data_IF_252110990747
#
_entry.id   IF_252110990747
#
_cell.length_a   1.000
_cell.length_b   1.000
_cell.length_c   1.000
_cell.angle_alpha   90.00
_cell.angle_beta   90.00
_cell.angle_gamma   90.00
#
_symmetry.space_group_name_H-M   'P 1'
#
loop_
_entity.id
_entity.type
_entity.pdbx_description
1 polymer ?
#
# COMPACT_ATOMS: atom_id res chain seq x y z
N UNK A 1 14.06 -19.56 -4.10
CA UNK A 1 12.95 -19.43 -4.93
C UNK A 1 12.64 -18.72 -6.26
N UNK A 2 12.20 -19.26 -7.60
CA UNK A 2 12.46 -18.84 -8.95
C UNK A 2 11.09 -18.33 -9.19
N UNK A 3 11.14 -17.42 -9.26
CA UNK A 3 9.88 -16.17 -10.06
C UNK A 3 9.41 -16.53 -11.48
N UNK A 4 8.17 -16.60 -11.75
CA UNK A 4 8.58 -17.21 -13.07
C UNK A 4 8.45 -15.99 -14.39
N UNK A 5 9.11 -15.94 -15.29
CA UNK A 5 9.06 -14.27 -16.00
C UNK A 5 9.23 -14.73 -17.37
N UNK A 6 8.82 -13.57 -18.16
CA UNK A 6 8.88 -13.90 -19.23
C UNK A 6 10.38 -13.96 -20.34
N UNK A 7 10.98 -13.68 -19.68
CA UNK A 7 12.62 -12.88 -20.21
C UNK A 7 12.65 -11.47 -20.18
N UNK A 8 13.88 -10.94 -20.41
CA UNK A 8 14.37 -9.83 -20.82
C UNK A 8 13.82 -9.20 -22.13
N UNK A 9 12.65 -8.24 -22.10
CA UNK A 9 12.64 -7.40 -23.31
C UNK A 9 13.09 -6.16 -23.27
N UNK A 10 13.38 -5.82 -24.61
CA UNK A 10 14.10 -4.48 -24.87
C UNK A 10 12.94 -3.42 -25.42
N UNK A 11 12.11 -2.54 -24.65
CA UNK A 11 11.20 -1.64 -24.87
C UNK A 11 11.48 -0.34 -26.03
N UNK A 12 10.95 -0.05 -27.11
CA UNK A 12 10.84 0.55 -28.49
C UNK A 12 12.21 1.44 -28.60
N UNK A 13 12.55 2.16 -27.41
CA UNK A 13 13.26 2.82 -27.37
C UNK A 13 14.75 2.72 -27.34
N UNK A 14 15.19 1.28 -27.19
CA UNK A 14 16.29 0.60 -27.36
C UNK A 14 17.35 0.95 -25.57
N UNK A 15 16.66 1.71 -24.92
CA UNK A 15 17.63 1.47 -23.62
C UNK A 15 16.96 1.68 -22.40
N UNK A 16 15.57 0.65 -22.39
CA UNK A 16 15.13 0.16 -20.97
C UNK A 16 14.58 -1.09 -21.25
N UNK A 17 15.14 -1.67 -20.48
CA UNK A 17 15.44 -3.67 -20.30
C UNK A 17 14.01 -3.41 -19.09
N UNK A 18 12.87 -4.55 -19.82
CA UNK A 18 12.10 -4.60 -19.29
C UNK A 18 11.55 -6.13 -18.85
N UNK A 19 11.27 -6.49 -17.75
CA UNK A 19 11.05 -7.95 -17.72
C UNK A 19 9.78 -8.41 -17.02
N UNK A 20 8.83 -8.60 -17.66
CA UNK A 20 7.33 -9.05 -16.97
C UNK A 20 7.23 -10.40 -16.00
N UNK A 21 7.10 -9.90 -15.00
CA UNK A 21 6.77 -11.05 -14.01
C UNK A 21 5.33 -11.69 -14.80
N UNK A 22 5.59 -13.01 -14.50
CA UNK A 22 4.27 -13.99 -14.84
C UNK A 22 3.54 -14.50 -13.42
N UNK A 23 3.93 -14.91 -12.04
CA UNK A 23 3.33 -14.95 -11.24
C UNK A 23 4.39 -14.33 -9.58
N UNK A 24 3.46 -13.80 -9.11
CA UNK A 24 4.04 -13.36 -7.83
C UNK A 24 4.09 -14.43 -6.74
N UNK A 25 4.56 -14.66 -5.92
CA UNK A 25 4.95 -15.59 -5.07
C UNK A 25 3.66 -15.34 -3.94
N UNK A 26 2.55 -15.96 -3.11
CA UNK A 26 1.64 -15.76 -2.07
C UNK A 26 2.90 -15.19 -0.87
N UNK A 27 1.97 -14.30 -0.19
CA UNK A 27 2.91 -13.80 1.20
C UNK A 27 2.15 -14.77 1.94
N UNK A 28 2.96 -15.71 2.75
CA UNK A 28 2.42 -16.15 4.01
C UNK A 28 2.42 -14.79 5.13
N UNK A 29 1.03 -15.66 6.02
CA UNK A 29 0.11 -14.86 6.96
C UNK A 29 -1.16 -13.68 6.70
N UNK A 30 -1.24 -14.17 5.25
CA UNK A 30 -2.24 -13.40 4.79
C UNK A 30 -3.56 -14.38 4.67
N UNK A 31 -4.61 -14.27 4.30
CA UNK A 31 -5.65 -15.06 4.60
C UNK A 31 -5.88 -15.38 2.35
N UNK A 32 -6.26 -17.14 2.67
CA UNK A 32 -6.20 -17.52 1.48
C UNK A 32 -7.57 -16.51 0.54
N UNK A 33 -8.36 -16.29 1.10
CA UNK A 33 -9.37 -14.98 -0.22
C UNK A 33 -8.79 -14.12 -0.36
N UNK A 34 -8.38 -13.28 0.64
CA UNK A 34 -7.24 -11.79 0.46
C UNK A 34 -6.24 -12.24 -0.68
N UNK A 35 -5.46 -13.09 -0.54
CA UNK A 35 -4.34 -13.56 -1.48
C UNK A 35 -4.67 -13.48 -2.86
N UNK A 36 -6.09 -14.62 -2.81
CA UNK A 36 -6.75 -14.58 -4.23
C UNK A 36 -7.43 -13.84 -5.02
N UNK A 37 -8.38 -12.83 -3.95
CA UNK A 37 -8.30 -11.40 -4.88
C UNK A 37 -7.64 -10.58 -4.93
N UNK A 38 -6.55 -10.29 -4.38
CA UNK A 38 -5.50 -9.65 -5.11
C UNK A 38 -4.77 -10.54 -6.36
N UNK A 39 -4.41 -11.06 -6.46
CA UNK A 39 -3.88 -12.15 -7.19
C UNK A 39 -5.03 -11.83 -8.57
N UNK A 40 -6.46 -11.92 -8.72
CA UNK A 40 -7.49 -11.94 -9.77
C UNK A 40 -7.44 -10.00 -10.11
N UNK A 41 -6.44 -9.24 -8.94
CA UNK A 41 -6.59 -7.81 -9.05
C UNK A 41 -5.60 -7.48 -9.58
N UNK A 42 -4.52 -8.35 -9.73
CA UNK A 42 -3.17 -7.87 -10.73
C UNK A 42 -3.20 -8.64 -11.74
N UNK A 43 -3.20 -7.22 -12.73
CA UNK A 43 -3.32 -7.77 -14.23
C UNK A 43 -1.91 -7.64 -14.96
N UNK A 44 -1.18 -7.15 -14.26
CA UNK A 44 0.74 -6.93 -14.98
C UNK A 44 1.27 -6.86 -13.65
N UNK A 45 2.67 -7.53 -14.07
CA UNK A 45 3.89 -7.00 -12.69
C UNK A 45 4.94 -6.71 -14.48
N UNK A 46 5.46 -5.59 -14.01
CA UNK A 46 6.81 -5.36 -15.19
C UNK A 46 7.62 -4.57 -14.17
N UNK A 47 8.90 -5.16 -14.40
CA UNK A 47 10.16 -4.43 -13.94
C UNK A 47 11.05 -3.90 -14.75
N UNK A 48 11.24 -2.70 -14.63
CA UNK A 48 11.97 -1.82 -15.55
C UNK A 48 13.55 -1.28 -15.37
N UNK A 49 14.44 -1.64 -15.91
CA UNK A 49 15.79 -0.69 -15.48
C UNK A 49 15.78 0.34 -16.30
N UNK A 50 15.54 1.47 -15.23
CA UNK A 50 16.05 2.87 -15.72
C UNK A 50 17.55 3.17 -14.99
N UNK A 51 18.02 4.75 -15.98
CA UNK A 51 18.98 5.37 -15.74
C UNK A 51 20.47 4.73 -16.44
N UNK A 52 20.88 5.71 -16.80
CA UNK A 52 22.29 5.54 -17.69
C UNK A 52 23.57 4.77 -16.97
N UNK A 53 23.15 4.74 -15.96
CA UNK A 53 24.00 3.85 -14.96
C UNK A 53 23.69 2.18 -14.53
N UNK A 54 21.67 1.54 -14.95
CA UNK A 54 21.51 0.37 -15.00
C UNK A 54 21.39 0.17 -13.16
N UNK A 55 21.04 0.96 -12.62
CA UNK A 55 21.17 1.16 -10.76
C UNK A 55 19.95 1.16 -10.59
N UNK A 56 18.89 2.18 -10.84
CA UNK A 56 17.49 1.81 -10.93
C UNK A 56 16.66 0.88 -11.08
N UNK A 57 15.84 0.42 -10.42
CA UNK A 57 14.96 -0.78 -10.86
C UNK A 57 13.54 -0.07 -10.84
N UNK A 58 12.42 -0.18 -11.37
CA UNK A 58 10.99 0.18 -10.87
C UNK A 58 10.07 -0.87 -11.73
N UNK A 59 10.07 -1.38 -10.84
CA UNK A 59 8.29 -2.44 -10.43
C UNK A 59 6.89 -1.39 -10.30
N UNK A 60 6.60 -1.84 -11.87
CA UNK A 60 5.04 -1.67 -12.06
C UNK A 60 3.83 -2.18 -12.04
N UNK A 61 3.32 -2.34 -10.90
CA UNK A 61 2.33 -3.41 -10.74
C UNK A 61 1.04 -2.57 -11.18
N UNK A 62 -0.08 -3.57 -12.26
CA UNK A 62 -1.05 -2.84 -12.98
C UNK A 62 -2.10 -3.64 -11.78
N UNK A 63 -3.07 -3.23 -11.16
CA UNK A 63 -3.94 -3.64 -10.33
C UNK A 63 -5.54 -2.98 -10.64
N UNK A 64 -6.47 -3.54 -10.73
CA UNK A 64 -7.91 -3.31 -10.94
C UNK A 64 -8.90 -3.93 -9.90
N UNK A 65 -10.17 -3.47 -9.87
CA UNK A 65 -11.17 -3.74 -8.63
C UNK A 65 -10.69 -3.41 -7.37
N UNK A 66 -9.89 -2.14 -7.19
CA UNK A 66 -9.70 -1.55 -6.11
C UNK A 66 -11.10 -2.11 -4.63
N UNK A 67 -11.22 -2.70 -3.85
CA UNK A 67 -11.89 -2.80 -2.76
C UNK A 67 -12.31 -1.32 -2.18
N UNK A 68 -11.98 -0.16 -2.36
CA UNK A 68 -12.20 0.83 -1.54
C UNK A 68 -12.25 1.91 -2.43
N UNK A 69 -13.30 2.84 -2.69
CA UNK A 69 -13.11 4.04 -3.37
C UNK A 69 -12.70 5.22 -2.38
N UNK A 70 -11.68 6.21 -3.12
CA UNK A 70 -10.88 6.93 -3.25
C UNK A 70 -11.36 8.27 -3.43
N UNK A 71 -11.62 8.83 -2.63
CA UNK A 71 -12.46 10.66 -3.12
C UNK A 71 -10.97 11.75 -3.90
N UNK A 72 -9.84 10.44 -3.65
CA UNK A 72 -8.55 11.63 -4.86
C UNK A 72 -8.82 11.15 -6.30
N UNK A 73 -8.92 11.91 -6.88
CA UNK A 73 -9.64 12.20 -8.10
C UNK A 73 -7.99 10.99 -9.45
N UNK A 74 -7.07 11.08 -9.01
CA UNK A 74 -6.27 10.40 -9.68
C UNK A 74 -6.56 9.04 -9.17
N UNK A 75 -6.59 8.16 -8.84
CA UNK A 75 -7.24 7.09 -7.91
C UNK A 75 -8.80 6.27 -8.12
N UNK A 76 -9.47 7.09 -8.81
CA UNK A 76 -10.47 6.92 -9.47
C UNK A 76 -10.54 5.69 -11.10
N UNK A 77 -9.76 5.84 -11.22
CA UNK A 77 -9.79 4.94 -12.47
C UNK A 77 -9.75 3.31 -12.22
N UNK A 78 -10.40 3.08 -13.24
CA UNK A 78 -10.42 1.20 -13.29
C UNK A 78 -9.17 0.20 -12.73
N UNK A 79 -8.62 0.96 -13.55
CA UNK A 79 -6.66 0.30 -13.47
C UNK A 79 -6.40 0.89 -12.70
N UNK A 80 -5.44 0.72 -11.97
CA UNK A 80 -4.13 1.71 -10.61
C UNK A 80 -3.25 1.15 -10.99
N UNK A 81 -1.79 2.26 -11.42
CA UNK A 81 -0.70 1.60 -11.36
C UNK A 81 0.43 1.68 -9.97
N UNK A 82 0.79 0.80 -9.57
CA UNK A 82 1.69 0.90 -8.27
C UNK A 82 3.42 1.09 -8.97
N UNK A 83 3.54 1.71 -8.85
CA UNK A 83 5.04 2.02 -8.88
C UNK A 83 6.13 2.05 -7.87
N UNK A 84 6.99 1.15 -7.70
CA UNK A 84 8.02 0.52 -6.63
C UNK A 84 9.39 0.81 -7.12
N UNK A 85 10.18 1.65 -6.44
CA UNK A 85 11.22 2.08 -7.19
C UNK A 85 12.78 1.59 -6.16
N UNK A 86 13.19 1.38 -6.53
CA UNK A 86 14.12 0.48 -5.74
C UNK A 86 15.80 0.90 -6.52
N UNK A 87 16.60 2.07 -5.53
CA UNK A 87 18.09 2.11 -6.29
C UNK A 87 19.31 1.36 -5.55
N UNK A 88 20.22 1.45 -6.06
CA UNK A 88 21.11 0.17 -5.54
C UNK A 88 22.21 1.24 -5.15
N UNK A 89 22.72 1.62 -4.43
CA UNK A 89 23.68 2.58 -3.81
C UNK A 89 25.31 1.88 -4.71
N UNK A 90 26.06 3.00 -4.61
CA UNK A 90 27.12 3.21 -5.29
C UNK A 90 28.34 1.39 -4.88
N UNK A 91 28.33 1.66 -3.55
CA UNK A 91 29.08 0.69 -2.51
C UNK A 91 28.80 -1.19 -2.56
N UNK A 92 27.06 -1.34 -3.40
CA UNK A 92 27.02 -2.50 -3.32
C UNK A 92 26.93 -2.94 -4.79
N UNK A 93 27.17 -4.44 -4.97
CA UNK A 93 27.49 -5.26 -6.55
C UNK A 93 26.49 -5.03 -7.27
N UNK A 94 26.28 -4.50 -8.63
CA UNK A 94 24.80 -4.85 -9.08
C UNK A 94 24.33 -5.76 -9.36
N UNK A 95 23.68 -6.29 -8.67
CA UNK A 95 22.85 -7.56 -8.38
C UNK A 95 21.27 -7.87 -8.37
N UNK A 96 20.26 -8.59 -9.17
CA UNK A 96 19.40 -7.78 -8.52
C UNK A 96 18.15 -8.81 -7.52
N UNK A 97 19.28 -9.59 -6.77
CA UNK A 97 18.87 -10.31 -5.96
C UNK A 97 18.01 -9.63 -5.02
N UNK A 98 19.26 -8.56 -4.49
CA UNK A 98 18.14 -7.25 -3.07
C UNK A 98 17.37 -6.91 -3.52
N UNK A 99 16.88 -6.89 -4.91
CA UNK A 99 15.85 -5.63 -5.75
C UNK A 99 15.05 -6.51 -5.40
N UNK A 100 14.82 -8.21 -5.55
CA UNK A 100 13.67 -9.05 -5.31
C UNK A 100 13.69 -9.42 -3.98
N UNK A 101 14.42 -8.88 -3.36
CA UNK A 101 14.24 -8.91 -1.80
C UNK A 101 13.35 -7.84 -1.32
N UNK A 102 14.01 -6.42 -1.19
CA UNK A 102 13.25 -5.21 -1.75
C UNK A 102 11.38 -5.27 -2.02
N UNK A 103 11.49 -6.00 -3.15
CA UNK A 103 10.39 -6.10 -3.86
C UNK A 103 8.81 -7.65 -3.22
N UNK A 104 9.87 -8.41 -2.28
CA UNK A 104 8.97 -9.46 -2.02
C UNK A 104 8.63 -8.54 -0.85
N UNK A 105 9.33 -7.88 0.13
CA UNK A 105 8.86 -6.94 1.33
C UNK A 105 8.23 -6.29 1.35
N UNK A 106 7.89 -5.44 -0.44
CA UNK A 106 6.77 -4.47 -0.38
C UNK A 106 5.77 -4.91 -1.42
N UNK A 107 5.60 -6.18 -1.93
CA UNK A 107 4.93 -7.23 -1.92
C UNK A 107 4.08 -7.91 -0.51
N UNK A 108 4.77 -7.83 0.33
CA UNK A 108 4.02 -8.32 1.58
C UNK A 108 3.48 -7.27 2.32
N UNK A 109 4.06 -6.37 2.09
CA UNK A 109 3.04 -4.98 2.77
C UNK A 109 1.95 -4.43 2.40
N UNK A 110 1.44 -4.81 0.73
CA UNK A 110 0.48 -4.84 -0.16
C UNK A 110 -0.56 -5.44 0.06
N UNK A 111 -0.19 -7.21 0.60
CA UNK A 111 -0.38 -7.62 0.92
C UNK A 111 -1.61 -7.96 2.48
N UNK A 112 -0.61 -7.23 3.27
CA UNK A 112 -1.08 -7.40 4.84
C UNK A 112 -2.03 -6.14 4.60
N UNK A 113 -1.52 -5.15 4.21
CA UNK A 113 -2.77 -3.77 4.23
C UNK A 113 -3.71 -3.98 3.21
N UNK A 114 -3.81 -5.05 1.67
CA UNK A 114 -4.78 -5.60 1.25
C UNK A 114 -6.04 -6.16 2.20
N UNK A 115 -5.38 -6.77 2.82
CA UNK A 115 -6.01 -7.95 3.85
C UNK A 115 -6.93 -6.92 4.95
N UNK A 116 -6.42 -5.54 5.33
CA UNK A 116 -6.79 -5.01 6.73
C UNK A 116 -7.73 -3.82 5.49
N UNK A 117 -7.82 -3.51 4.57
CA UNK A 117 -9.01 -3.12 3.61
C UNK A 117 -10.01 -3.91 3.13
N UNK A 118 -9.73 -5.19 2.70
CA UNK A 118 -10.68 -6.00 2.47
C UNK A 118 -12.01 -6.15 2.99
N UNK A 119 -11.12 -6.49 4.94
CA UNK A 119 -12.25 -6.24 5.90
C UNK A 119 -12.80 -4.97 6.28
N UNK A 120 -12.24 -4.00 6.20
CA UNK A 120 -12.92 -2.67 6.07
C UNK A 120 -14.30 -2.55 5.19
N UNK A 121 -13.60 -2.85 3.87
CA UNK A 121 -14.68 -2.62 2.96
C UNK A 121 -16.09 -2.89 2.87
N UNK A 122 -15.72 -4.45 3.64
CA UNK A 122 -17.08 -5.63 3.74
C UNK A 122 -17.80 -4.41 5.59
N UNK A 123 -17.18 -4.18 5.94
CA UNK A 123 -17.81 -3.44 7.46
C UNK A 123 -18.24 -2.28 6.81
N UNK A 124 -17.80 -1.59 6.11
CA UNK A 124 -18.56 -0.27 5.37
C UNK A 124 -20.43 -0.35 5.47
N UNK A 125 -20.90 -1.23 4.79
CA UNK A 125 -22.14 -1.47 4.91
C UNK A 125 -22.60 -1.41 6.21
N UNK A 126 -21.91 -1.84 7.06
CA UNK A 126 -22.72 -2.37 8.44
C UNK A 126 -22.43 -0.92 9.43
N UNK A 127 -21.24 -0.21 9.14
CA UNK A 127 -20.51 0.96 9.81
C UNK A 127 -21.83 1.88 10.18
N UNK A 128 -21.72 2.05 11.60
CA UNK A 128 -22.76 3.05 12.19
C UNK A 128 -22.41 4.71 11.30
N UNK A 129 -23.72 4.98 10.96
CA UNK A 129 -24.08 6.32 10.03
C UNK A 129 -23.07 7.55 10.49
N UNK A 130 -22.96 7.51 12.20
CA UNK A 130 -22.20 8.71 12.39
C UNK A 130 -20.57 8.46 12.13
N UNK A 131 -20.42 7.52 11.88
CA UNK A 131 -18.78 7.05 11.85
C UNK A 131 -18.17 7.43 10.08
N UNK A 132 -19.26 7.07 9.62
CA UNK A 132 -19.53 7.12 7.97
C UNK A 132 -19.58 8.95 7.85
N UNK A 133 -20.48 9.58 8.52
CA UNK A 133 -20.22 11.05 8.50
C UNK A 133 -18.90 11.92 8.91
N UNK A 134 -18.20 11.22 10.07
CA UNK A 134 -17.37 11.54 10.79
C UNK A 134 -15.88 11.13 10.24
N UNK A 135 -15.61 10.34 8.98
CA UNK A 135 -14.61 9.93 8.38
C UNK A 135 -14.96 9.82 7.22
N UNK A 136 -13.74 9.68 6.53
CA UNK A 136 -13.60 9.87 4.59
C UNK A 136 -12.63 8.90 4.61
N UNK A 137 -12.34 8.07 3.60
CA UNK A 137 -11.33 7.56 3.05
C UNK A 137 -10.33 8.41 1.78
N UNK A 138 -9.77 8.92 2.38
CA UNK A 138 -8.85 10.16 1.60
C UNK A 138 -7.97 9.72 0.39
N UNK A 139 -7.28 8.33 0.94
CA UNK A 139 -6.67 7.77 -0.39
C UNK A 139 -6.51 6.36 0.09
N UNK A 140 -6.35 5.72 -0.74
CA UNK A 140 -5.64 4.01 -1.06
C UNK A 140 -4.95 3.77 -2.02
N UNK A 141 -3.74 3.14 -2.28
CA UNK A 141 -2.76 3.25 -3.16
C UNK A 141 -2.01 1.74 -3.32
N UNK A 142 -2.21 1.36 -2.34
CA UNK A 142 -1.82 -0.39 -2.27
C UNK A 142 -0.94 0.03 -0.94
N UNK A 143 -0.24 0.41 -0.84
CA UNK A 143 1.42 1.14 -0.11
C UNK A 143 0.71 1.69 1.33
N UNK A 144 -0.13 2.60 0.85
CA UNK A 144 -0.99 3.21 2.47
C UNK A 144 -2.21 3.35 2.17
N UNK A 145 -2.86 3.53 3.44
CA UNK A 145 -4.68 3.86 3.49
C UNK A 145 -4.58 5.12 4.24
N UNK A 146 -5.11 6.46 3.67
CA UNK A 146 -5.37 7.27 4.72
C UNK A 146 -6.52 7.95 4.59
N UNK A 147 -7.16 7.66 6.09
CA UNK A 147 -8.60 7.91 6.59
C UNK A 147 -8.13 9.73 7.56
N UNK A 148 -9.31 10.77 6.60
CA UNK A 148 -9.61 12.03 6.94
C UNK A 148 -11.06 11.69 8.04
N UNK A 149 -10.46 12.48 9.67
CA UNK A 149 -11.51 12.01 10.46
C UNK A 149 -11.79 13.26 11.14
N UNK A 150 -13.12 13.74 11.94
CA UNK A 150 -13.41 15.15 12.54
C UNK A 150 -14.81 15.40 12.25
N UNK A 151 -15.38 16.56 12.82
CA UNK A 151 -16.16 17.00 12.67
C UNK A 151 -16.04 17.76 11.12
N UNK A 152 -14.93 18.47 11.02
CA UNK A 152 -14.31 18.68 9.42
C UNK A 152 -13.31 18.19 9.00
N UNK A 153 -13.20 16.53 9.46
CA UNK A 153 -11.63 16.08 8.22
C UNK A 153 -10.62 16.89 8.18
N UNK A 154 -10.42 17.61 9.61
CA UNK A 154 -9.37 18.36 9.33
C UNK A 154 -8.14 17.11 10.54
N UNK A 155 -8.29 15.89 10.85
CA UNK A 155 -7.36 15.08 10.93
C UNK A 155 -7.30 13.81 9.76
N UNK A 156 -6.27 13.49 10.54
CA UNK A 156 -6.27 11.99 9.64
C UNK A 156 -5.04 10.97 10.10
N UNK A 157 -6.01 9.98 10.22
CA UNK A 157 -4.57 8.85 10.56
C UNK A 157 -4.42 7.82 8.48
N UNK A 158 -2.66 7.84 8.94
CA UNK A 158 -2.39 7.15 7.71
C UNK A 158 -1.85 5.84 8.48
N UNK A 159 -2.47 4.46 7.27
CA UNK A 159 -1.86 2.96 7.92
C UNK A 159 -1.24 2.40 7.01
N UNK A 160 0.14 2.20 7.45
CA UNK A 160 0.93 1.38 6.39
C UNK A 160 1.46 -0.20 7.05
N UNK A 161 1.66 -1.00 6.66
CA UNK A 161 2.41 -1.81 6.91
C UNK A 161 3.81 -1.87 6.74
N UNK A 162 4.98 -1.92 8.26
CA UNK A 162 5.96 -1.91 7.64
C UNK A 162 6.54 -3.24 7.61
N UNK A 163 7.51 -3.79 6.68
CA UNK A 163 8.65 -5.36 6.78
C UNK A 163 8.94 -5.20 7.24
N UNK A 164 9.87 -4.34 7.78
CA UNK A 164 11.26 -4.62 8.44
C UNK A 164 11.02 -4.91 10.05
N UNK A 165 9.53 -4.25 10.61
CA UNK A 165 8.88 -4.60 12.25
C UNK A 165 8.17 -5.91 11.97
N UNK A 166 7.48 -6.15 10.63
CA UNK A 166 6.46 -7.05 10.34
C UNK A 166 5.17 -6.46 11.38
N UNK A 167 5.22 -5.42 11.27
CA UNK A 167 3.66 -4.99 12.07
C UNK A 167 3.41 -3.39 11.17
N UNK A 168 2.11 -3.08 11.63
CA UNK A 168 1.56 -2.07 11.03
C UNK A 168 1.81 -0.25 11.86
N UNK A 169 2.26 0.37 10.95
CA UNK A 169 2.83 1.75 11.20
C UNK A 169 1.87 2.44 11.72
N UNK A 170 1.10 3.43 12.41
CA UNK A 170 0.04 4.24 12.16
C UNK A 170 0.91 5.91 12.69
N UNK A 171 0.37 6.90 11.64
CA UNK A 171 0.98 8.09 11.15
C UNK A 171 -0.48 9.46 11.49
N UNK A 172 -0.53 9.86 12.59
CA UNK A 172 -1.34 11.35 12.79
C UNK A 172 -1.05 12.25 11.96
N UNK A 173 -1.77 12.91 11.30
CA UNK A 173 -1.60 14.17 10.89
C UNK A 173 -2.84 15.27 10.48
N UNK A 174 -2.94 16.67 10.54
CA UNK A 174 -3.99 17.47 10.01
C UNK A 174 -4.03 17.49 8.66
N UNK A 175 -5.00 18.06 7.76
CA UNK A 175 -5.50 18.51 6.73
C UNK A 175 -5.67 19.45 6.52
N UNK A 176 -5.27 20.31 5.86
CA UNK A 176 -6.15 21.65 5.84
C UNK A 176 -5.40 22.89 5.92
N UNK A 177 -6.09 23.94 6.04
CA UNK A 177 -5.35 25.25 6.47
C UNK A 177 -4.83 25.45 8.04
N UNK A 178 -5.46 24.51 8.75
CA UNK A 178 -4.74 23.44 10.36
C UNK A 178 -3.56 23.16 9.87
N UNK A 179 -3.04 22.30 8.87
CA UNK A 179 -1.95 21.73 8.78
C UNK A 179 -0.54 22.30 10.14
N UNK A 180 -0.71 23.14 10.23
CA UNK A 180 0.30 23.45 11.30
C UNK A 180 -0.09 23.25 12.82
N UNK A 181 -1.16 22.80 13.37
CA UNK A 181 -1.04 22.08 14.41
C UNK A 181 -1.17 20.50 15.22
N UNK A 182 -0.95 20.03 15.76
CA UNK A 182 -0.66 18.91 16.00
C UNK A 182 -1.87 18.10 15.85
N UNK A 183 -2.09 16.85 15.70
CA UNK A 183 -3.24 15.68 16.01
C UNK A 183 -3.17 15.90 17.13
N UNK A 184 -4.66 15.71 18.42
CA UNK A 184 -4.28 15.47 19.66
C UNK A 184 -4.63 14.04 19.48
N UNK A 185 -4.66 13.29 18.86
CA UNK A 185 -4.76 11.71 19.61
C UNK A 185 -2.75 11.34 19.08
N UNK A 186 -2.22 12.11 19.14
CA UNK A 186 -0.24 11.85 18.91
C UNK A 186 -0.01 11.53 20.25
N UNK A 187 -0.94 12.01 21.35
CA UNK A 187 -0.62 11.47 22.79
C UNK A 187 -1.05 9.66 22.81
N UNK A 188 -1.51 9.48 22.15
CA UNK A 188 -2.32 8.24 22.38
C UNK A 188 -2.18 7.13 21.44
N UNK A 189 -1.09 7.63 20.24
CA UNK A 189 -0.39 7.04 19.22
C UNK A 189 0.14 5.49 19.73
N UNK A 190 0.99 5.43 20.60
CA UNK A 190 1.70 4.32 20.99
C UNK A 190 0.52 2.83 20.90
N UNK A 191 -0.78 3.54 22.06
CA UNK A 191 -1.64 2.68 22.45
C UNK A 191 -2.60 2.89 21.24
N UNK A 192 -2.75 3.41 20.30
CA UNK A 192 -3.63 3.12 18.84
C UNK A 192 -2.75 2.52 18.30
N UNK A 193 -1.38 1.84 17.95
CA UNK A 193 -0.59 1.06 16.70
C UNK A 193 -0.43 -0.33 17.94
N UNK A 194 -0.36 -0.43 19.00
CA UNK A 194 -0.63 -1.69 19.44
C UNK A 194 -1.80 -2.46 19.41
N UNK A 195 -2.86 -1.64 19.90
CA UNK A 195 -4.23 -1.85 19.57
C UNK A 195 -4.17 -2.60 18.41
N UNK A 196 -3.89 -1.59 17.35
CA UNK A 196 -4.15 -2.33 15.73
C UNK A 196 -3.87 -3.07 15.67
N UNK A 197 -2.69 -3.29 15.95
CA UNK A 197 -1.06 -4.68 15.51
C UNK A 197 -2.03 -5.75 16.31
N UNK A 198 -2.83 -5.61 17.28
CA UNK A 198 -3.57 -6.91 18.03
C UNK A 198 -4.54 -7.24 16.94
N UNK A 199 -5.53 -6.46 16.61
CA UNK A 199 -6.81 -6.59 15.81
C UNK A 199 -6.50 -5.45 14.83
N UNK A 200 -6.04 -6.01 13.41
CA UNK A 200 -6.00 -4.79 11.88
C UNK A 200 -7.47 -4.76 11.78
N UNK A 201 -8.17 -3.49 12.28
CA UNK A 201 -9.86 -3.43 11.95
C UNK A 201 -9.77 -2.20 12.05
N UNK A 202 -10.43 -1.18 10.61
CA UNK A 202 -10.42 -0.11 11.08
C UNK A 202 -11.51 0.59 11.57
N UNK A 203 -12.60 -0.15 11.57
CA UNK A 203 -13.98 0.31 12.42
C UNK A 203 -13.46 0.69 13.80
N UNK A 204 -12.79 0.03 14.70
CA UNK A 204 -12.43 -0.15 15.69
C UNK A 204 -11.30 1.38 16.30
N UNK A 205 -10.76 1.01 15.39
CA UNK A 205 -9.64 2.51 15.12
C UNK A 205 -10.48 3.77 14.91
N UNK A 206 -11.43 3.88 14.08
CA UNK A 206 -12.07 5.38 14.10
C UNK A 206 -12.77 5.31 15.02
N UNK A 207 -13.12 4.29 15.94
CA UNK A 207 -14.18 4.30 17.18
C UNK A 207 -13.55 5.23 18.41
N UNK A 208 -12.19 4.82 18.46
CA UNK A 208 -11.14 5.25 19.63
C UNK A 208 -11.22 6.74 18.94
N UNK A 209 -10.95 7.17 17.70
CA UNK A 209 -10.49 8.59 17.27
C UNK A 209 -11.72 9.60 17.43
N UNK A 210 -12.80 8.91 17.45
CA UNK A 210 -14.02 9.63 17.58
C UNK A 210 -14.45 10.76 18.78
#
# INVERSE_FOLDING_TARGET
MEIPHQGVQVEGDGCSHAIRILKIPSSKGVGEETSLALERSLLDCTFRLQGRNNRTWVAELILTNCPLNSTHSKEQASTRHVYLTYENPLSEPVGGRKVVEMFLNDWISINQLYQCVLVFSRSLAEMPSYLSLFSEIRLYNYRKLVLCYGSTKGSSVTIQWNSSSQRFHLSLGTVGPNSGCSNCHNIILHQLQEMFNKTPTVVPLLQVLH
#
